data_IF_291843975600
#
_entry.id   IF_291843975600
#
_cell.length_a   1.000
_cell.length_b   1.000
_cell.length_c   1.000
_cell.angle_alpha   90.00
_cell.angle_beta   90.00
_cell.angle_gamma   90.00
#
_symmetry.space_group_name_H-M   'P 1'
#
loop_
_entity.id
_entity.type
_entity.pdbx_description
1 polymer ?
#
# COMPACT_ATOMS: atom_id res chain seq x y z
N UNK A 1 -15.14 55.04 57.71
CA UNK A 1 -15.33 53.86 58.24
C UNK A 1 -16.88 53.56 56.92
N UNK A 2 -16.97 53.72 56.32
CA UNK A 2 -17.64 53.37 54.61
C UNK A 2 -17.22 53.51 53.16
N UNK A 3 -15.94 54.12 53.35
CA UNK A 3 -14.46 54.05 52.28
C UNK A 3 -13.85 52.70 52.19
N UNK A 4 -13.91 51.97 53.29
CA UNK A 4 -13.36 51.00 53.29
C UNK A 4 -14.39 49.52 52.59
N UNK A 5 -15.67 49.69 52.94
CA UNK A 5 -16.60 48.95 52.17
C UNK A 5 -16.81 49.10 51.20
N UNK A 6 -16.69 50.49 50.62
CA UNK A 6 -16.70 50.60 48.78
C UNK A 6 -15.70 49.69 48.29
N UNK A 7 -14.09 50.08 48.61
CA UNK A 7 -13.19 49.81 48.39
C UNK A 7 -12.92 47.87 48.48
N UNK A 8 -14.07 47.40 49.33
CA UNK A 8 -14.11 45.40 49.47
C UNK A 8 -15.30 45.23 48.51
N UNK A 9 -16.02 46.12 47.95
CA UNK A 9 -17.06 45.56 46.97
C UNK A 9 -16.59 45.46 45.79
N UNK A 10 -16.07 47.14 45.44
CA UNK A 10 -15.57 47.11 44.28
C UNK A 10 -13.98 46.47 43.94
N UNK A 11 -13.14 45.77 44.38
CA UNK A 11 -12.09 44.42 44.06
C UNK A 11 -12.68 43.25 43.96
N UNK A 12 -13.98 43.09 44.57
CA UNK A 12 -14.71 42.01 44.58
C UNK A 12 -15.35 41.68 43.22
N UNK A 13 -15.66 42.89 42.72
CA UNK A 13 -16.98 43.17 40.91
C UNK A 13 -15.90 42.80 40.52
N UNK A 14 -14.25 43.51 40.24
CA UNK A 14 -13.79 43.65 39.69
C UNK A 14 -12.59 41.70 39.39
N UNK A 15 -12.72 40.98 40.39
CA UNK A 15 -11.84 39.62 40.58
C UNK A 15 -13.36 38.86 40.20
N UNK A 16 -14.86 39.25 40.19
CA UNK A 16 -16.32 38.55 39.55
C UNK A 16 -15.47 38.46 38.20
N UNK A 17 -15.29 39.27 37.27
CA UNK A 17 -15.09 39.83 35.79
C UNK A 17 -13.76 39.05 35.44
N UNK A 18 -13.22 38.69 35.57
CA UNK A 18 -11.76 37.87 35.28
C UNK A 18 -11.93 36.48 35.19
N UNK A 19 -13.16 36.16 35.35
CA UNK A 19 -13.46 34.45 35.14
C UNK A 19 -14.18 33.83 34.07
N UNK A 20 -14.67 35.22 33.18
CA UNK A 20 -15.32 34.92 31.90
C UNK A 20 -13.89 34.87 30.52
N UNK A 21 -12.95 34.17 31.05
CA UNK A 21 -12.13 33.53 30.31
C UNK A 21 -12.61 32.32 29.35
N UNK A 22 -12.96 33.08 27.63
CA UNK A 22 -13.42 31.93 26.92
C UNK A 22 -12.57 30.79 26.99
N UNK A 23 -13.07 30.17 27.66
CA UNK A 23 -13.02 28.68 27.12
C UNK A 23 -13.83 28.17 26.05
N UNK A 24 -13.04 28.06 25.18
CA UNK A 24 -13.34 27.61 24.02
C UNK A 24 -13.25 25.97 24.43
N UNK A 25 -14.32 25.50 25.16
CA UNK A 25 -14.98 24.14 24.51
C UNK A 25 -14.66 23.83 23.31
N UNK A 26 -13.78 22.77 22.61
CA UNK A 26 -13.56 22.85 21.57
C UNK A 26 -14.82 21.03 21.41
N UNK A 27 -15.78 21.62 21.06
CA UNK A 27 -16.92 20.62 21.04
C UNK A 27 -16.10 19.46 19.70
N UNK A 28 -15.77 18.76 20.86
CA UNK A 28 -15.37 17.55 19.50
C UNK A 28 -17.28 17.09 18.86
N UNK A 29 -16.93 17.63 17.89
CA UNK A 29 -18.03 17.04 16.71
C UNK A 29 -17.78 16.17 16.88
N UNK A 30 -18.79 14.97 17.10
CA UNK A 30 -18.88 13.23 16.91
C UNK A 30 -18.78 13.45 15.77
N UNK A 31 -18.14 13.63 14.62
CA UNK A 31 -18.22 13.24 13.47
C UNK A 31 -18.67 12.16 13.37
N UNK A 32 -19.64 11.49 12.65
CA UNK A 32 -20.15 10.17 13.05
C UNK A 32 -19.49 9.54 11.67
N UNK A 33 -18.12 9.45 11.74
CA UNK A 33 -17.57 8.79 10.62
C UNK A 33 -17.49 7.53 10.65
N UNK A 34 -17.82 7.43 8.73
CA UNK A 34 -18.52 5.88 8.12
C UNK A 34 -16.69 5.03 7.68
N UNK A 35 -16.84 4.07 8.32
CA UNK A 35 -15.79 3.33 8.22
C UNK A 35 -15.15 2.65 7.25
N UNK A 36 -14.20 2.69 6.78
CA UNK A 36 -13.43 2.23 5.49
C UNK A 36 -12.54 1.35 5.62
N UNK A 37 -12.18 -0.11 5.24
CA UNK A 37 -10.82 -0.75 5.15
C UNK A 37 -10.43 -0.98 4.16
N UNK A 38 -8.94 -0.11 4.15
CA UNK A 38 -8.20 -0.43 2.51
C UNK A 38 -7.30 -1.51 3.13
N UNK A 39 -6.74 -2.53 2.17
CA UNK A 39 -6.07 -3.45 1.78
C UNK A 39 -5.17 -3.11 1.20
N UNK A 40 -3.82 -3.25 1.45
CA UNK A 40 -2.63 -2.87 0.89
C UNK A 40 -2.22 -4.18 -0.10
N UNK A 41 -1.57 -3.86 -1.43
CA UNK A 41 -0.78 -5.17 -1.86
C UNK A 41 0.40 -5.70 -1.46
N UNK A 42 1.32 -5.20 -0.50
CA UNK A 42 2.27 -5.76 0.20
C UNK A 42 2.49 -4.94 1.98
N UNK A 43 3.82 -4.88 2.19
CA UNK A 43 3.84 -4.46 3.26
C UNK A 43 4.30 -2.73 3.19
N UNK A 44 3.59 -1.80 4.25
CA UNK A 44 3.60 -0.18 3.45
C UNK A 44 5.10 -0.30 3.02
N UNK A 45 5.17 1.15 1.79
CA UNK A 45 6.23 1.40 1.16
C UNK A 45 5.54 2.53 0.03
N UNK A 46 6.72 3.24 -0.46
CA UNK A 46 6.20 4.41 -1.25
C UNK A 46 5.34 4.69 -2.06
N UNK A 47 4.38 3.15 -2.57
CA UNK A 47 3.21 3.69 -3.52
C UNK A 47 2.24 3.79 -2.60
N UNK A 48 2.52 3.57 -1.54
CA UNK A 48 1.31 3.56 0.12
C UNK A 48 1.53 5.36 0.08
N UNK A 49 2.09 5.96 -0.24
CA UNK A 49 2.68 7.35 0.19
C UNK A 49 1.14 8.20 0.56
N UNK A 50 0.43 7.93 -0.71
CA UNK A 50 -0.88 9.11 -0.84
C UNK A 50 -1.87 8.54 0.05
N UNK A 51 -1.96 7.33 0.73
CA UNK A 51 -2.90 6.78 1.46
C UNK A 51 -2.51 7.26 2.80
N UNK A 52 -1.36 6.94 3.44
CA UNK A 52 -0.88 7.37 4.51
C UNK A 52 -0.86 9.14 4.96
N UNK A 53 -0.33 9.83 3.82
CA UNK A 53 -0.52 11.24 3.51
C UNK A 53 -1.81 11.82 4.09
N UNK A 54 -3.18 10.84 3.52
CA UNK A 54 -4.49 11.45 3.28
C UNK A 54 -4.73 11.06 5.12
N UNK A 55 -4.32 9.85 5.88
CA UNK A 55 -4.92 9.81 6.92
C UNK A 55 -3.64 10.67 7.67
N UNK A 56 -2.69 11.05 7.76
CA UNK A 56 -2.16 11.72 8.53
C UNK A 56 -2.50 13.47 8.28
N UNK A 57 -2.74 14.07 7.06
CA UNK A 57 -3.21 15.35 6.72
C UNK A 57 -5.04 15.30 7.58
N UNK A 58 -5.64 14.08 7.76
CA UNK A 58 -7.38 14.26 8.50
C UNK A 58 -7.48 14.28 7.16
N UNK A 59 -7.67 14.26 5.53
CA UNK A 59 -8.14 14.53 4.49
C UNK A 59 -9.22 13.14 4.17
N UNK A 60 -9.36 12.06 5.21
CA UNK A 60 -10.21 11.13 4.99
C UNK A 60 -11.08 11.37 6.20
N UNK A 61 -10.99 12.42 6.86
CA UNK A 61 -11.59 12.86 8.36
C UNK A 61 -12.50 13.98 7.73
N UNK A 62 -12.01 14.56 6.92
CA UNK A 62 -12.51 15.82 6.26
C UNK A 62 -13.83 15.32 5.31
N UNK A 63 -13.52 14.18 4.67
CA UNK A 63 -14.15 13.72 4.07
C UNK A 63 -15.23 12.97 4.50
N UNK A 64 -15.15 12.71 6.09
CA UNK A 64 -16.23 11.93 6.74
C UNK A 64 -15.70 10.41 6.74
N UNK A 65 -14.62 10.34 6.77
CA UNK A 65 -14.20 8.57 7.03
C UNK A 65 -13.34 8.10 7.68
N UNK A 66 -13.76 7.27 8.27
CA UNK A 66 -12.62 6.41 9.82
C UNK A 66 -11.84 5.59 8.51
N UNK A 67 -10.67 5.73 8.16
CA UNK A 67 -9.80 4.80 7.53
C UNK A 67 -8.75 4.10 7.94
N UNK A 68 -8.92 3.20 8.18
CA UNK A 68 -8.13 1.84 8.22
C UNK A 68 -7.47 1.03 7.56
N UNK A 69 -6.13 1.50 7.52
CA UNK A 69 -5.28 1.06 6.50
C UNK A 69 -4.39 -0.70 6.94
N UNK A 70 -4.50 -1.24 6.74
CA UNK A 70 -4.37 -3.13 6.51
C UNK A 70 -3.12 -3.89 5.61
N UNK A 71 -1.98 -4.25 6.22
CA UNK A 71 -1.91 -4.92 5.30
C UNK A 71 -2.43 -6.19 4.78
N UNK A 72 -1.98 -6.70 3.47
CA UNK A 72 -2.65 -7.90 3.09
C UNK A 72 -2.40 -9.00 3.72
N UNK A 73 -3.50 -10.03 4.16
CA UNK A 73 -3.49 -11.24 4.46
C UNK A 73 -2.84 -12.57 3.20
N UNK A 74 -2.49 -13.82 3.66
CA UNK A 74 -1.93 -14.78 2.38
C UNK A 74 -2.55 -14.86 1.13
N UNK A 75 -4.02 -14.59 0.98
CA UNK A 75 -4.60 -14.43 0.33
C UNK A 75 -5.01 -13.58 -0.66
N UNK A 76 -4.26 -12.83 -0.05
CA UNK A 76 -4.27 -11.35 -0.59
C UNK A 76 -5.80 -10.04 -0.75
N UNK A 77 -5.49 -9.03 -0.99
CA UNK A 77 -6.10 -7.62 -1.10
C UNK A 77 -7.77 -8.10 -2.08
N UNK A 78 -7.38 -8.33 -3.39
CA UNK A 78 -8.48 -8.78 -4.13
C UNK A 78 -9.50 -9.63 -3.78
N UNK A 79 -9.26 -10.85 -2.68
CA UNK A 79 -10.09 -11.37 -1.82
C UNK A 79 -10.62 -11.03 -0.55
N UNK A 80 -10.54 -10.13 0.08
CA UNK A 80 -10.56 -9.49 0.90
C UNK A 80 -11.86 -8.30 0.72
N UNK A 81 -11.55 -7.77 -0.40
CA UNK A 81 -12.96 -7.09 -0.63
C UNK A 81 -13.61 -7.65 -1.52
N UNK A 82 -13.62 -8.89 -2.20
CA UNK A 82 -14.64 -9.53 -3.03
C UNK A 82 -15.38 -10.18 -2.00
N UNK A 83 -15.07 -10.52 -0.52
CA UNK A 83 -15.51 -11.16 0.58
C UNK A 83 -16.65 -10.22 1.66
N UNK A 84 -16.06 -9.09 0.82
CA UNK A 84 -17.35 -8.15 1.89
C UNK A 84 -16.28 -7.47 2.96
N UNK A 85 -14.94 -8.48 3.66
CA UNK A 85 -14.23 -7.64 4.35
C UNK A 85 -13.56 -6.35 4.54
N UNK A 86 -13.60 -6.13 3.44
CA UNK A 86 -12.35 -4.55 2.93
C UNK A 86 -13.72 -3.57 1.85
N UNK A 87 -13.44 -2.71 1.84
CA UNK A 87 -14.02 -1.65 1.19
C UNK A 87 -13.04 -1.53 -0.02
N UNK A 88 -11.74 -1.76 -0.03
CA UNK A 88 -10.56 -1.21 -1.15
C UNK A 88 -9.72 -2.05 -1.28
N UNK A 89 -9.06 -2.40 -2.19
CA UNK A 89 -8.02 -3.47 -2.24
C UNK A 89 -6.50 -2.91 -3.05
N UNK A 90 -6.04 -2.37 -2.65
CA UNK A 90 -4.63 -2.49 -3.84
C UNK A 90 -3.65 -3.60 -4.37
N UNK A 91 -4.15 -4.16 -5.41
CA UNK A 91 -3.65 -4.83 -6.12
C UNK A 91 -2.85 -4.29 -8.06
N UNK A 92 -2.39 -5.78 -8.39
CA UNK A 92 -1.96 -5.86 -9.28
C UNK A 92 -2.73 -6.25 -10.14
N UNK A 93 -2.66 -5.70 -11.80
CA UNK A 93 -3.86 -6.23 -12.97
C UNK A 93 -3.83 -7.63 -13.19
N UNK A 94 -2.50 -8.08 -13.15
CA UNK A 94 -1.98 -9.50 -12.83
C UNK A 94 -2.65 -10.30 -12.34
N UNK A 95 -3.12 -10.13 -10.66
CA UNK A 95 -3.58 -10.48 -10.20
C UNK A 95 -5.55 -10.53 -10.15
N UNK A 96 -5.80 -9.42 -10.97
CA UNK A 96 -7.20 -9.33 -11.07
C UNK A 96 -7.82 -10.26 -11.90
N UNK A 97 -7.05 -10.84 -13.14
CA UNK A 97 -7.14 -11.44 -14.43
C UNK A 97 -7.78 -12.28 -14.00
N UNK A 98 -7.25 -13.23 -12.90
CA UNK A 98 -8.18 -14.43 -12.40
C UNK A 98 -9.76 -14.16 -11.76
N UNK A 99 -10.04 -12.78 -11.19
CA UNK A 99 -11.45 -12.63 -10.30
C UNK A 99 -12.56 -12.28 -11.50
N UNK A 100 -12.16 -12.07 -12.60
CA UNK A 100 -12.76 -11.79 -14.10
C UNK A 100 -12.78 -13.18 -14.96
N UNK A 101 -12.72 -14.65 -14.29
CA UNK A 101 -12.75 -15.77 -15.08
C UNK A 101 -14.00 -16.05 -15.42
N UNK A 102 -14.67 -16.30 -15.98
CA UNK A 102 -16.27 -17.05 -16.44
C UNK A 102 -16.29 -18.08 -15.68
N UNK A 103 -17.21 -18.29 -15.23
CA UNK A 103 -17.53 -19.01 -14.00
C UNK A 103 -17.24 -19.15 -12.92
N UNK A 104 -16.38 -18.25 -12.43
CA UNK A 104 -15.48 -18.18 -11.16
C UNK A 104 -15.17 -16.69 -10.77
N UNK A 105 -16.09 -15.58 -11.22
CA UNK A 105 -16.32 -14.12 -11.54
C UNK A 105 -16.02 -13.81 -9.70
N UNK A 106 -14.80 -12.72 -9.33
CA UNK A 106 -15.20 -12.43 -7.70
C UNK A 106 -16.00 -11.01 -8.17
N UNK A 107 -16.60 -10.17 -6.91
CA UNK A 107 -17.61 -9.63 -7.23
C UNK A 107 -16.35 -8.09 -6.71
N UNK A 108 -15.48 -7.84 -8.06
CA UNK A 108 -14.54 -6.44 -7.56
C UNK A 108 -14.47 -5.67 -8.74
N UNK A 109 -14.38 -4.43 -8.69
CA UNK A 109 -13.84 -3.22 -9.99
C UNK A 109 -13.15 -3.30 -9.50
N UNK A 110 -12.23 -2.35 -10.31
CA UNK A 110 -10.88 -1.52 -10.63
C UNK A 110 -11.84 -0.34 -10.63
N UNK A 111 -11.11 0.48 -9.64
CA UNK A 111 -12.07 1.86 -9.84
C UNK A 111 -10.81 3.16 -9.94
N UNK A 112 -9.63 2.37 -10.15
CA UNK A 112 -8.55 3.85 -10.05
C UNK A 112 -7.05 3.37 -10.09
N UNK A 113 -6.26 3.69 -11.01
CA UNK A 113 -4.94 3.16 -11.30
C UNK A 113 -4.32 4.13 -10.92
N UNK A 114 -3.13 3.90 -9.13
CA UNK A 114 -2.14 4.55 -8.29
C UNK A 114 -1.21 4.61 -9.75
N UNK A 115 -0.51 2.99 -10.01
CA UNK A 115 0.83 3.62 -10.72
C UNK A 115 0.13 2.96 -12.04
N UNK A 116 0.31 3.96 -13.01
CA UNK A 116 -0.13 3.82 -14.40
C UNK A 116 0.65 3.26 -15.57
N UNK A 117 1.81 2.32 -15.02
CA UNK A 117 2.73 1.57 -15.59
C UNK A 117 3.63 0.80 -14.65
N UNK A 118 3.70 -0.58 -15.91
CA UNK A 118 4.36 -1.50 -15.20
C UNK A 118 5.42 -1.12 -14.35
N UNK A 119 5.85 -1.33 -13.55
CA UNK A 119 7.00 -1.31 -12.66
C UNK A 119 8.43 -2.22 -12.24
N UNK A 120 7.70 -3.83 -13.02
CA UNK A 120 8.78 -4.75 -12.83
C UNK A 120 9.62 -5.08 -13.63
N UNK A 121 10.91 -5.53 -13.33
CA UNK A 121 11.90 -5.36 -13.86
C UNK A 121 12.79 -6.91 -13.60
N UNK A 122 13.40 -7.22 -14.13
CA UNK A 122 14.54 -8.15 -14.07
C UNK A 122 15.81 -7.44 -13.42
N UNK A 123 16.61 -7.63 -12.05
CA UNK A 123 17.50 -7.38 -11.63
C UNK A 123 18.70 -8.34 -11.54
N UNK A 124 19.84 -8.20 -11.95
CA UNK A 124 20.95 -9.31 -12.12
C UNK A 124 21.79 -8.43 -11.73
N UNK A 125 23.44 -8.82 -11.31
CA UNK A 125 24.96 -8.23 -11.42
C UNK A 125 25.00 -7.80 -13.02
N UNK A 126 25.91 -6.41 -13.12
CA UNK A 126 26.63 -6.18 -14.43
C UNK A 126 27.41 -6.95 -14.89
N UNK A 127 28.38 -8.08 -14.15
CA UNK A 127 29.29 -8.55 -14.91
C UNK A 127 28.34 -10.06 -15.24
N UNK A 128 26.86 -10.61 -15.26
CA UNK A 128 26.48 -11.33 -15.66
C UNK A 128 26.06 -11.28 -16.96
N UNK A 129 26.13 -10.19 -17.41
CA UNK A 129 26.15 -9.41 -18.88
C UNK A 129 24.35 -10.02 -19.22
N UNK A 130 23.57 -10.13 -18.61
CA UNK A 130 22.11 -10.35 -18.54
C UNK A 130 22.00 -8.60 -19.06
N UNK A 131 21.64 -8.05 -20.21
CA UNK A 131 21.38 -6.93 -20.88
C UNK A 131 20.07 -6.67 -21.51
N UNK A 132 19.46 -8.55 -22.05
CA UNK A 132 18.49 -8.58 -22.45
C UNK A 132 17.63 -10.07 -22.57
N UNK A 133 16.40 -10.22 -22.18
CA UNK A 133 15.77 -11.10 -21.75
C UNK A 133 16.24 -12.96 -22.74
N UNK A 134 16.81 -13.29 -24.24
CA UNK A 134 17.23 -13.59 -24.26
C UNK A 134 18.74 -14.40 -23.52
N UNK A 135 19.15 -13.51 -22.92
CA UNK A 135 20.55 -13.93 -22.26
C UNK A 135 20.48 -14.31 -20.87
N UNK A 136 19.26 -14.71 -20.59
CA UNK A 136 18.33 -15.74 -19.45
C UNK A 136 18.97 -17.21 -19.52
N UNK A 137 19.00 -17.48 -20.92
CA UNK A 137 19.02 -19.31 -21.74
C UNK A 137 20.50 -19.35 -20.46
N UNK A 138 20.43 -20.39 -19.75
CA UNK A 138 21.25 -20.68 -18.93
C UNK A 138 21.61 -20.24 -17.59
N UNK A 139 20.76 -19.12 -17.03
CA UNK A 139 21.20 -18.40 -16.13
C UNK A 139 19.81 -19.25 -14.93
N UNK A 140 20.40 -18.81 -13.68
CA UNK A 140 19.23 -19.11 -12.32
C UNK A 140 18.35 -18.43 -11.74
N UNK A 141 17.32 -17.81 -12.58
CA UNK A 141 16.04 -17.00 -12.01
C UNK A 141 15.75 -17.40 -10.54
N UNK A 142 15.70 -16.90 -9.63
CA UNK A 142 14.41 -16.76 -8.46
C UNK A 142 13.50 -16.20 -8.70
N UNK A 143 12.50 -17.12 -8.82
CA UNK A 143 10.85 -16.98 -8.70
C UNK A 143 9.84 -17.24 -8.03
N UNK A 144 9.26 -16.08 -8.02
CA UNK A 144 7.94 -16.52 -7.09
C UNK A 144 6.97 -17.82 -7.00
N UNK A 145 7.35 -18.16 -8.44
CA UNK A 145 6.57 -19.72 -8.95
C UNK A 145 5.12 -19.51 -9.49
N UNK A 146 4.45 -18.34 -9.56
CA UNK A 146 3.54 -17.66 -10.28
C UNK A 146 3.22 -18.26 -11.66
N UNK A 147 2.20 -18.48 -12.26
CA UNK A 147 2.06 -19.16 -13.55
C UNK A 147 2.00 -17.57 -14.33
N UNK A 148 1.42 -16.43 -13.72
CA UNK A 148 1.53 -15.04 -14.82
C UNK A 148 2.85 -15.13 -14.58
N UNK A 149 3.78 -14.93 -13.84
CA UNK A 149 5.52 -14.41 -14.10
C UNK A 149 6.20 -15.18 -14.98
N UNK A 150 6.06 -16.99 -14.98
CA UNK A 150 6.31 -17.52 -15.93
C UNK A 150 5.87 -17.27 -17.05
N UNK A 151 4.64 -17.22 -17.49
CA UNK A 151 4.12 -16.39 -18.68
C UNK A 151 4.85 -15.22 -19.17
N UNK A 152 5.01 -14.27 -18.32
CA UNK A 152 5.09 -12.98 -18.86
C UNK A 152 6.69 -13.29 -18.99
N UNK A 153 7.65 -14.24 -18.60
CA UNK A 153 9.21 -14.09 -18.64
C UNK A 153 9.34 -15.83 -19.81
N UNK A 154 8.40 -16.42 -20.17
CA UNK A 154 8.40 -17.12 -21.18
C UNK A 154 8.24 -15.93 -22.64
N UNK A 155 7.14 -14.81 -22.40
CA UNK A 155 6.98 -14.77 -23.74
C UNK A 155 7.92 -13.52 -24.13
N UNK A 156 8.85 -12.84 -22.71
CA UNK A 156 9.99 -11.68 -23.10
C UNK A 156 11.05 -12.51 -23.79
N UNK A 157 11.40 -13.91 -23.45
CA UNK A 157 12.79 -14.20 -24.06
C UNK A 157 12.36 -15.16 -25.11
N UNK A 158 11.18 -15.05 -25.48
CA UNK A 158 10.17 -16.00 -26.76
C UNK A 158 10.57 -14.95 -27.44
N UNK A 159 10.03 -13.51 -27.88
CA UNK A 159 9.77 -11.96 -27.83
C UNK A 159 11.82 -11.63 -28.31
N UNK A 160 12.06 -11.97 -27.68
CA UNK A 160 13.95 -11.89 -27.72
C UNK A 160 14.26 -12.76 -28.54
N UNK A 161 13.96 -13.75 -29.23
CA UNK A 161 14.56 -14.94 -29.69
C UNK A 161 15.26 -15.71 -28.75
N UNK A 162 15.01 -16.00 -27.42
CA UNK A 162 15.57 -16.61 -26.68
C UNK A 162 15.22 -17.82 -26.48
N UNK A 163 15.22 -18.90 -25.75
CA UNK A 163 14.47 -20.36 -25.27
C UNK A 163 14.53 -20.58 -24.26
N UNK A 164 13.45 -20.07 -23.62
CA UNK A 164 12.97 -20.40 -22.14
C UNK A 164 13.02 -21.69 -21.30
N UNK A 165 13.12 -22.89 -21.97
CA UNK A 165 13.45 -24.35 -21.51
C UNK A 165 14.81 -24.48 -21.09
N UNK A 166 15.74 -23.65 -21.39
CA UNK A 166 17.03 -23.20 -20.88
C UNK A 166 17.13 -22.05 -19.48
N UNK A 167 16.47 -21.67 -19.22
CA UNK A 167 16.08 -20.90 -17.88
C UNK A 167 16.12 -21.79 -16.87
N UNK A 168 16.88 -21.71 -16.01
CA UNK A 168 16.75 -23.07 -14.70
C UNK A 168 15.85 -21.42 -13.70
N UNK A 169 14.33 -22.03 -13.90
CA UNK A 169 13.36 -21.06 -13.02
C UNK A 169 13.80 -21.97 -11.24
N UNK A 170 14.14 -20.93 -10.16
CA UNK A 170 13.91 -21.74 -8.99
C UNK A 170 12.86 -21.24 -8.21
N UNK A 171 11.85 -21.77 -7.37
CA UNK A 171 11.40 -21.13 -6.50
C UNK A 171 11.40 -20.27 -4.92
N UNK A 172 11.78 -19.28 -5.29
CA UNK A 172 12.56 -18.84 -4.18
C UNK A 172 12.29 -17.08 -3.85
N UNK A 173 11.16 -17.15 -2.51
CA UNK A 173 10.98 -16.09 -1.75
C UNK A 173 12.65 -15.00 -1.54
N UNK A 174 13.49 -14.30 -2.23
CA UNK A 174 14.42 -14.13 -1.98
C UNK A 174 14.04 -12.41 -1.10
N UNK A 175 14.63 -12.71 0.47
CA UNK A 175 14.04 -11.26 0.94
C UNK A 175 15.41 -10.48 0.69
N UNK A 176 16.57 -11.09 0.53
CA UNK A 176 17.45 -10.30 0.65
C UNK A 176 18.31 -10.42 -0.74
N UNK A 177 18.08 -9.95 -1.98
CA UNK A 177 18.15 -9.72 -3.52
C UNK A 177 20.02 -9.05 -3.21
N UNK A 178 19.94 -8.84 -2.65
CA UNK A 178 21.63 -7.80 -2.89
C UNK A 178 22.51 -8.78 -2.84
N UNK A 179 21.85 -10.19 -1.42
CA UNK A 179 23.03 -11.13 -0.72
C UNK A 179 22.82 -12.02 -2.04
N UNK A 180 22.11 -12.46 -1.94
CA UNK A 180 21.38 -13.45 -3.21
C UNK A 180 22.28 -13.55 -4.31
N UNK A 181 22.66 -12.30 -4.92
CA UNK A 181 22.77 -11.81 -6.21
C UNK A 181 24.34 -11.60 -5.98
N UNK A 182 25.01 -11.35 -4.82
CA UNK A 182 26.65 -11.00 -4.55
C UNK A 182 27.28 -12.16 -4.39
N UNK A 183 26.31 -13.10 -3.64
CA UNK A 183 26.87 -14.70 -3.61
C UNK A 183 26.80 -15.72 -4.20
N UNK A 184 26.01 -15.42 -5.94
CA UNK A 184 25.71 -15.92 -6.85
C UNK A 184 25.00 -17.17 -6.55
N UNK A 185 24.15 -17.19 -5.69
CA UNK A 185 23.26 -17.74 -5.44
C UNK A 185 22.26 -17.87 -6.96
N UNK A 186 21.67 -17.21 -7.09
CA UNK A 186 21.40 -16.63 -8.55
C UNK A 186 21.59 -15.89 -9.54
N UNK A 187 21.46 -15.83 -10.56
CA UNK A 187 22.16 -14.78 -11.14
C UNK A 187 21.16 -13.62 -12.00
N UNK A 188 19.87 -13.91 -11.40
CA UNK A 188 18.86 -12.85 -11.35
C UNK A 188 17.05 -13.48 -10.61
N UNK A 189 16.71 -12.00 -10.14
CA UNK A 189 15.67 -11.87 -9.60
C UNK A 189 14.67 -10.85 -10.26
#
# INVERSE_FOLDING_TARGET
KYMKKFISVFVAVVTALSFTGCGQTATSENKNLEKVTVVLDWTPNTNHTGLYVAKEKGYFEDAGLDVEIQQPPEDGATLMVSSGKAQFGIDFQEYLAPAFKPGEEMNVSAVAAIIQHNTSGLISLKEKGIDSPKKLEGKTYASWDMDIEKSIIKHIMTKDGGDYSKLNMIPSTIQDVKTALTTNQVDTV
#
